data_IF_070452571175
#
_entry.id   IF_070452571175
#
_cell.length_a   1.000
_cell.length_b   1.000
_cell.length_c   1.000
_cell.angle_alpha   90.00
_cell.angle_beta   90.00
_cell.angle_gamma   90.00
#
_symmetry.space_group_name_H-M   'P 1'
#
loop_
_entity.id
_entity.type
_entity.pdbx_description
1 polymer ?
#
# COMPACT_ATOMS: atom_id res chain seq x y z
N UNK A 1 -11.06 -19.79 -30.35
CA UNK A 1 -12.37 -20.21 -29.32
C UNK A 1 -11.70 -21.15 -29.18
N UNK A 2 -10.93 -21.67 -28.04
CA UNK A 2 -10.93 -23.33 -26.89
C UNK A 2 -11.17 -22.68 -25.39
N UNK A 3 -12.18 -23.43 -25.04
CA UNK A 3 -12.53 -23.06 -23.57
C UNK A 3 -11.73 -24.37 -23.13
N UNK A 4 -10.81 -24.48 -22.73
CA UNK A 4 -10.25 -25.95 -21.85
C UNK A 4 -9.66 -25.57 -20.23
N UNK A 5 -10.64 -26.00 -19.21
CA UNK A 5 -9.97 -25.58 -17.74
C UNK A 5 -9.21 -27.02 -17.22
N UNK A 6 -8.29 -27.23 -17.29
CA UNK A 6 -7.17 -27.62 -16.74
C UNK A 6 -6.53 -26.81 -15.25
N UNK A 7 -6.73 -26.66 -14.14
CA UNK A 7 -6.01 -26.61 -12.92
C UNK A 7 -4.89 -27.07 -13.28
N UNK A 8 -4.13 -26.04 -12.53
CA UNK A 8 -2.68 -25.81 -12.24
C UNK A 8 -2.34 -25.02 -11.29
N UNK A 9 -2.67 -25.11 -9.71
CA UNK A 9 -2.54 -24.66 -8.98
C UNK A 9 -1.25 -23.94 -8.87
N UNK A 10 -0.67 -22.93 -9.34
CA UNK A 10 0.07 -21.75 -9.38
C UNK A 10 0.02 -20.75 -7.59
N UNK A 11 0.62 -20.94 -6.91
CA UNK A 11 0.23 -19.85 -5.42
C UNK A 11 0.46 -18.83 -6.44
N UNK A 12 -0.84 -17.63 -6.73
CA UNK A 12 -0.68 -16.78 -6.65
C UNK A 12 -0.43 -15.74 -4.98
N UNK A 13 0.41 -14.59 -4.78
CA UNK A 13 0.03 -14.20 -3.97
C UNK A 13 -1.43 -14.12 -3.35
N UNK A 14 -1.93 -14.85 -2.57
CA UNK A 14 -3.09 -14.38 -1.96
C UNK A 14 -3.51 -13.29 -1.48
N UNK A 15 -4.43 -12.34 -2.39
CA UNK A 15 -4.80 -10.84 -1.95
C UNK A 15 -4.69 -11.33 -0.48
N UNK A 16 -4.01 -10.27 0.19
CA UNK A 16 -4.76 -10.55 1.87
C UNK A 16 -5.94 -11.04 2.06
N UNK A 17 -6.54 -11.74 2.54
CA UNK A 17 -7.56 -11.98 2.78
C UNK A 17 -8.09 -10.47 3.41
N UNK A 18 -8.77 -9.60 3.04
CA UNK A 18 -10.05 -9.09 3.94
C UNK A 18 -10.82 -9.58 4.26
N UNK A 19 -10.49 -10.60 5.76
CA UNK A 19 -11.23 -10.97 6.54
C UNK A 19 -12.39 -9.82 6.52
N UNK A 20 -13.31 -10.68 5.80
CA UNK A 20 -14.97 -9.88 5.48
C UNK A 20 -14.91 -9.55 7.09
N UNK A 21 -14.64 -8.13 7.77
CA UNK A 21 -14.77 -7.40 9.07
C UNK A 21 -16.76 -7.91 8.61
N UNK A 22 -17.03 -8.35 10.22
CA UNK A 22 -18.97 -8.71 10.37
C UNK A 22 -19.19 -7.51 9.28
N UNK A 23 -20.15 -7.56 8.79
CA UNK A 23 -20.69 -6.48 8.47
C UNK A 23 -20.93 -5.48 9.73
N UNK A 24 -19.95 -4.16 9.08
CA UNK A 24 -20.19 -3.63 10.73
C UNK A 24 -21.41 -2.79 10.86
N UNK A 25 -22.08 -3.34 11.83
CA UNK A 25 -23.57 -2.81 12.13
C UNK A 25 -23.54 -1.44 12.09
N UNK A 26 -24.19 -0.84 11.17
CA UNK A 26 -24.43 0.53 10.84
C UNK A 26 -24.54 1.26 11.91
N UNK A 27 -25.84 1.05 12.58
CA UNK A 27 -25.99 1.65 13.90
C UNK A 27 -25.14 1.50 15.04
N UNK A 28 -23.99 0.14 15.25
CA UNK A 28 -23.30 0.46 16.39
C UNK A 28 -21.90 1.38 15.61
N UNK A 29 -21.49 1.04 14.36
CA UNK A 29 -20.41 2.16 14.04
C UNK A 29 -20.84 3.77 13.85
N UNK A 30 -21.58 3.74 13.62
CA UNK A 30 -22.37 5.42 13.62
C UNK A 30 -22.17 5.69 14.96
N UNK A 31 -23.71 5.15 16.07
CA UNK A 31 -23.26 5.32 17.30
C UNK A 31 -21.87 5.69 18.14
N UNK A 32 -20.95 5.19 18.00
CA UNK A 32 -19.16 4.77 18.75
C UNK A 32 -18.80 6.18 17.94
N UNK A 33 -19.01 6.33 16.52
CA UNK A 33 -18.40 7.35 16.15
C UNK A 33 -19.25 9.10 16.48
N UNK A 34 -19.99 8.68 16.40
CA UNK A 34 -21.23 9.98 17.12
C UNK A 34 -20.67 10.31 18.72
N UNK A 35 -19.82 9.13 19.57
CA UNK A 35 -20.14 9.14 20.83
C UNK A 35 -18.58 9.82 21.09
N UNK A 36 -17.60 9.22 20.27
CA UNK A 36 -16.29 9.66 20.13
C UNK A 36 -15.89 11.21 19.43
N UNK A 37 -17.31 11.50 18.84
CA UNK A 37 -16.67 13.28 18.59
C UNK A 37 -17.65 14.02 19.40
N UNK A 38 -18.56 13.58 20.10
CA UNK A 38 -19.17 14.31 21.36
C UNK A 38 -18.06 14.89 21.95
N UNK A 39 -17.31 13.14 22.79
CA UNK A 39 -16.54 13.88 23.97
C UNK A 39 -15.77 14.56 23.19
N UNK A 40 -15.11 14.19 22.02
CA UNK A 40 -13.70 15.08 21.80
C UNK A 40 -14.49 16.96 21.73
N UNK A 41 -15.59 17.21 21.37
CA UNK A 41 -16.07 18.13 21.10
C UNK A 41 -16.21 18.76 22.59
N UNK A 42 -16.62 18.26 23.84
CA UNK A 42 -16.97 18.48 24.96
C UNK A 42 -15.43 18.80 26.20
N UNK A 43 -14.38 18.04 25.24
CA UNK A 43 -12.95 18.53 25.88
C UNK A 43 -12.56 19.73 25.48
N UNK A 44 -12.81 20.14 24.06
CA UNK A 44 -12.57 21.57 23.52
C UNK A 44 -13.54 22.42 23.06
N UNK A 45 -14.69 22.24 24.16
CA UNK A 45 -15.75 23.37 23.50
C UNK A 45 -15.61 24.79 23.74
N UNK A 46 -14.57 25.31 24.22
CA UNK A 46 -14.08 26.72 24.63
C UNK A 46 -12.81 26.91 22.99
N UNK A 47 -12.74 26.09 22.61
CA UNK A 47 -11.74 26.28 21.25
C UNK A 47 -12.84 26.76 20.13
N UNK A 48 -13.98 25.72 20.09
CA UNK A 48 -14.89 25.61 19.04
C UNK A 48 -15.84 26.56 18.97
N UNK A 49 -16.07 27.12 20.71
CA UNK A 49 -17.17 28.48 20.91
C UNK A 49 -16.20 29.61 20.61
N UNK A 50 -15.31 29.78 20.58
CA UNK A 50 -14.40 31.16 20.22
C UNK A 50 -14.58 31.43 18.70
N UNK A 51 -14.68 29.98 17.92
CA UNK A 51 -14.84 30.30 16.60
C UNK A 51 -16.34 30.14 16.07
N UNK A 52 -17.27 30.44 16.45
CA UNK A 52 -18.52 29.84 16.36
C UNK A 52 -19.69 28.86 15.96
N UNK A 53 -18.33 27.89 16.50
CA UNK A 53 -18.84 26.24 15.92
C UNK A 53 -18.97 25.35 17.05
N UNK A 54 -20.55 25.17 16.34
CA UNK A 54 -21.59 24.53 17.49
C UNK A 54 -21.36 22.86 16.76
N UNK A 55 -21.45 22.00 18.30
CA UNK A 55 -21.81 20.59 18.17
C UNK A 55 -22.75 20.06 16.68
N UNK A 56 -23.81 20.70 16.97
CA UNK A 56 -25.03 20.30 15.57
C UNK A 56 -24.01 21.26 14.34
N UNK A 57 -23.30 22.03 13.91
CA UNK A 57 -22.45 22.17 13.16
C UNK A 57 -21.71 21.08 12.76
N UNK A 58 -20.78 20.86 13.51
CA UNK A 58 -19.87 19.64 13.33
C UNK A 58 -20.90 18.47 13.34
N UNK A 59 -21.60 17.69 13.60
CA UNK A 59 -22.37 16.96 13.41
C UNK A 59 -23.13 16.87 11.79
N UNK A 60 -23.78 17.76 11.63
CA UNK A 60 -24.40 18.22 9.90
C UNK A 60 -23.17 18.31 9.06
N UNK A 61 -21.98 18.34 9.20
CA UNK A 61 -20.84 18.15 8.07
C UNK A 61 -20.27 16.62 8.31
N UNK A 62 -20.62 15.84 8.80
CA UNK A 62 -20.08 14.12 8.51
C UNK A 62 -21.09 14.19 7.08
N UNK A 63 -20.10 13.41 6.75
CA UNK A 63 -19.88 13.15 5.11
C UNK A 63 -19.89 11.84 4.74
N UNK A 64 -20.44 10.86 4.26
CA UNK A 64 -19.74 9.70 3.50
C UNK A 64 -18.88 9.86 2.80
N UNK A 65 -17.76 8.86 3.27
CA UNK A 65 -16.51 8.86 2.13
C UNK A 65 -16.84 8.31 0.95
N UNK A 66 -16.97 8.72 -0.22
CA UNK A 66 -17.00 8.24 -1.76
C UNK A 66 -15.68 7.92 -2.17
N UNK A 67 -15.73 7.19 -3.43
CA UNK A 67 -15.06 6.66 -4.45
C UNK A 67 -15.24 6.24 -6.05
N UNK A 68 -14.88 7.01 -6.83
CA UNK A 68 -15.15 6.40 -8.21
C UNK A 68 -13.56 5.91 -8.38
N UNK A 69 -13.37 4.51 -8.97
CA UNK A 69 -12.43 4.05 -10.19
C UNK A 69 -12.55 3.41 -11.25
N UNK A 70 -11.82 3.32 -12.05
CA UNK A 70 -11.81 2.46 -13.35
C UNK A 70 -10.49 2.04 -13.52
N UNK A 71 -10.35 0.59 -13.88
CA UNK A 71 -9.23 0.41 -14.04
C UNK A 71 -9.48 -0.42 -16.03
N UNK A 72 -8.20 -0.39 -16.55
CA UNK A 72 -8.55 -1.47 -17.97
C UNK A 72 -6.82 -1.99 -17.81
N UNK A 73 -7.16 -3.24 -18.53
CA UNK A 73 -5.83 -3.90 -18.46
C UNK A 73 -5.85 -5.49 -19.57
N UNK A 74 -4.44 -5.52 -20.10
CA UNK A 74 -5.12 -6.91 -21.03
C UNK A 74 -4.16 -8.09 -20.26
N UNK A 75 -4.27 -9.22 -20.66
CA UNK A 75 -3.17 -10.45 -20.32
C UNK A 75 -3.14 -10.30 -21.87
N UNK A 76 -1.29 -10.73 -22.32
CA UNK A 76 -1.62 -11.48 -23.73
C UNK A 76 -0.24 -12.70 -23.52
N UNK A 77 -0.17 -13.95 -23.60
CA UNK A 77 0.55 -14.68 -23.48
C UNK A 77 0.52 -15.35 -24.65
N UNK A 78 1.92 -15.89 -25.11
CA UNK A 78 2.43 -16.25 -26.46
C UNK A 78 3.69 -16.95 -26.15
N UNK A 79 3.56 -18.07 -27.36
CA UNK A 79 5.02 -19.31 -27.17
C UNK A 79 5.42 -18.66 -28.88
N UNK A 80 6.77 -18.68 -28.25
CA UNK A 80 8.25 -18.24 -29.43
C UNK A 80 9.30 -19.70 -29.61
N UNK A 81 8.96 -20.20 -30.92
CA UNK A 81 9.66 -21.26 -30.84
C UNK A 81 10.91 -20.47 -30.40
N UNK A 82 11.74 -21.30 -30.03
CA UNK A 82 13.32 -21.23 -29.32
C UNK A 82 13.30 -20.22 -28.41
N UNK A 83 12.51 -19.35 -27.84
CA UNK A 83 12.65 -18.45 -27.18
C UNK A 83 11.45 -18.70 -25.79
N UNK A 84 10.52 -19.89 -26.09
CA UNK A 84 9.60 -19.96 -24.64
C UNK A 84 8.49 -19.48 -24.48
N UNK A 85 7.72 -20.03 -23.72
CA UNK A 85 6.84 -18.83 -23.29
C UNK A 85 6.80 -17.51 -22.68
N UNK A 86 5.90 -16.42 -23.08
CA UNK A 86 6.05 -15.37 -22.57
C UNK A 86 4.68 -15.22 -21.85
N UNK A 87 4.42 -13.80 -21.12
CA UNK A 87 3.33 -13.52 -20.63
C UNK A 87 3.05 -11.53 -20.59
N UNK A 88 2.55 -10.97 -20.89
CA UNK A 88 2.70 -9.30 -20.19
C UNK A 88 1.31 -9.31 -19.84
N UNK A 89 1.56 -8.67 -19.15
CA UNK A 89 -0.04 -7.82 -18.43
C UNK A 89 -0.26 -6.55 -17.89
N UNK A 90 -0.15 -5.48 -19.18
CA UNK A 90 -0.33 -4.25 -18.54
C UNK A 90 -1.70 -3.60 -18.26
N UNK A 91 -1.72 -2.63 -16.75
CA UNK A 91 -3.02 -2.04 -16.20
C UNK A 91 -2.71 -0.79 -15.92
N UNK A 92 -3.73 0.06 -16.69
CA UNK A 92 -3.98 1.39 -16.38
C UNK A 92 -4.96 1.31 -15.30
N UNK A 93 -5.13 2.18 -14.35
CA UNK A 93 -5.87 2.92 -13.59
C UNK A 93 -6.36 4.52 -13.24
N UNK A 94 -7.29 5.07 -12.67
CA UNK A 94 -7.61 5.90 -12.10
C UNK A 94 -8.65 6.16 -11.07
N UNK A 95 -8.56 6.62 -10.43
CA UNK A 95 -9.70 6.48 -9.04
C UNK A 95 -9.56 8.10 -8.52
N UNK A 96 -10.75 8.33 -8.37
CA UNK A 96 -11.06 9.70 -7.50
C UNK A 96 -11.58 9.31 -5.92
N UNK A 97 -11.37 9.84 -5.25
CA UNK A 97 -11.77 10.10 -3.70
C UNK A 97 -12.37 11.26 -3.05
N UNK A 98 -13.71 11.19 -2.94
CA UNK A 98 -14.01 12.54 -1.96
C UNK A 98 -14.75 12.35 -0.41
N UNK A 99 -14.31 13.39 0.08
CA UNK A 99 -14.84 13.74 1.95
C UNK A 99 -14.18 12.77 2.56
N UNK A 100 -12.95 12.39 1.85
CA UNK A 100 -12.36 11.58 2.67
C UNK A 100 -11.51 12.19 4.25
N UNK A 101 -11.74 11.54 5.65
CA UNK A 101 -11.55 12.18 7.15
C UNK A 101 -9.94 12.21 7.17
N UNK A 102 -9.76 13.79 7.37
CA UNK A 102 -8.63 13.95 7.66
C UNK A 102 -8.67 14.53 8.78
N UNK A 103 -7.75 14.34 9.99
CA UNK A 103 -7.35 14.85 10.55
C UNK A 103 -6.24 16.21 11.19
N UNK A 104 -7.20 17.41 10.92
CA UNK A 104 -5.84 18.49 10.62
C UNK A 104 -6.88 20.37 11.45
N UNK A 105 -5.62 21.07 11.85
CA UNK A 105 -6.41 22.39 12.33
C UNK A 105 -6.62 23.16 11.46
N UNK A 106 -8.21 23.91 11.18
CA UNK A 106 -8.32 24.81 10.07
C UNK A 106 -7.93 25.66 11.06
N UNK A 107 -7.65 26.50 12.00
CA UNK A 107 -7.10 27.45 12.44
C UNK A 107 -7.92 27.62 13.86
N UNK A 108 -8.06 26.63 14.70
CA UNK A 108 -9.06 26.84 16.05
C UNK A 108 -8.42 26.53 16.97
N UNK A 109 -6.72 25.95 16.73
CA UNK A 109 -5.69 25.93 17.43
C UNK A 109 -5.65 24.32 17.90
N UNK A 110 -6.69 23.67 17.28
CA UNK A 110 -6.31 22.41 17.90
C UNK A 110 -6.89 21.16 16.52
N UNK A 111 -6.42 20.21 16.65
CA UNK A 111 -6.75 19.43 15.13
C UNK A 111 -8.18 18.67 15.36
N UNK A 112 -9.30 18.22 14.61
CA UNK A 112 -9.93 17.14 14.94
C UNK A 112 -10.42 16.85 13.42
N UNK A 113 -11.21 15.55 13.48
CA UNK A 113 -11.39 14.47 11.70
C UNK A 113 -12.91 15.53 11.25
N UNK A 114 -12.25 15.52 10.13
CA UNK A 114 -13.10 15.91 9.08
C UNK A 114 -13.22 15.62 7.56
N UNK A 115 -14.63 15.59 7.06
CA UNK A 115 -14.33 14.58 5.79
C UNK A 115 -14.52 15.68 4.49
N UNK A 116 -12.70 16.20 4.70
CA UNK A 116 -13.05 16.98 3.58
C UNK A 116 -11.78 17.38 2.60
N UNK A 117 -11.34 15.69 2.65
CA UNK A 117 -10.10 15.10 1.85
C UNK A 117 -10.86 14.37 0.47
N UNK A 118 -10.21 15.08 -0.22
CA UNK A 118 -10.02 14.60 -1.89
C UNK A 118 -8.52 14.41 -2.67
N UNK A 119 -8.62 13.21 -3.19
CA UNK A 119 -7.51 12.96 -3.95
C UNK A 119 -7.37 12.01 -5.80
N UNK A 120 -6.81 12.12 -6.00
CA UNK A 120 -6.65 11.43 -7.19
C UNK A 120 -5.39 10.89 -7.86
N UNK A 121 -6.01 9.48 -7.74
CA UNK A 121 -5.16 8.48 -8.01
C UNK A 121 -5.36 8.15 -9.60
N UNK A 122 -3.73 7.83 -9.97
CA UNK A 122 -3.69 7.33 -11.47
C UNK A 122 -2.57 6.84 -11.37
N UNK A 123 -2.39 5.83 -12.46
CA UNK A 123 -1.16 4.78 -12.83
C UNK A 123 -0.95 3.63 -13.84
N UNK A 124 0.31 2.88 -13.95
CA UNK A 124 0.21 1.64 -14.69
C UNK A 124 1.05 0.63 -13.69
N UNK A 125 0.34 -0.39 -13.99
CA UNK A 125 1.05 -1.41 -14.00
C UNK A 125 1.36 -2.65 -14.83
N UNK A 126 2.89 -3.16 -14.89
CA UNK A 126 3.04 -3.87 -16.03
C UNK A 126 3.65 -4.92 -15.44
N UNK A 127 2.94 -6.54 -15.48
CA UNK A 127 3.42 -8.00 -14.70
C UNK A 127 3.62 -8.40 -16.04
N UNK A 128 5.40 -9.18 -16.01
CA UNK A 128 5.90 -9.93 -16.97
C UNK A 128 6.35 -11.47 -16.70
N UNK A 129 5.91 -12.41 -17.54
CA UNK A 129 6.42 -14.04 -17.12
C UNK A 129 7.26 -14.31 -17.71
N UNK A 130 8.30 -14.89 -18.47
CA UNK A 130 8.57 -15.61 -18.86
C UNK A 130 9.63 -16.79 -18.70
N UNK A 131 9.14 -17.85 -19.35
CA UNK A 131 9.32 -19.91 -19.28
C UNK A 131 10.15 -19.71 -20.59
N UNK A 132 11.71 -19.30 -20.73
CA UNK A 132 12.56 -20.34 -22.02
C UNK A 132 12.75 -21.14 -21.88
N UNK A 133 12.76 -21.78 -20.87
CA UNK A 133 12.70 -23.50 -20.87
C UNK A 133 11.86 -23.83 -19.46
N UNK A 134 11.48 -25.68 -19.71
CA UNK A 134 10.36 -25.90 -18.48
C UNK A 134 11.31 -25.51 -17.20
N UNK A 135 12.36 -25.44 -16.75
CA UNK A 135 13.16 -25.47 -15.41
C UNK A 135 13.21 -24.06 -15.20
N UNK A 136 13.30 -22.92 -16.16
CA UNK A 136 13.02 -21.52 -15.66
C UNK A 136 11.96 -20.77 -15.97
N UNK A 137 11.68 -19.87 -14.81
CA UNK A 137 10.61 -19.27 -14.85
C UNK A 137 11.17 -17.85 -14.19
N UNK A 138 10.88 -16.87 -15.10
CA UNK A 138 11.33 -15.30 -14.95
C UNK A 138 9.86 -14.42 -14.76
N UNK A 139 10.05 -13.94 -13.45
CA UNK A 139 8.83 -12.79 -13.34
C UNK A 139 9.44 -11.50 -13.56
N UNK A 140 8.61 -10.22 -13.38
CA UNK A 140 8.76 -9.09 -13.05
C UNK A 140 7.35 -8.21 -12.92
N UNK A 141 7.73 -7.43 -11.94
CA UNK A 141 6.64 -6.70 -12.05
C UNK A 141 6.82 -5.19 -11.70
N UNK A 142 6.35 -3.99 -12.31
CA UNK A 142 6.81 -2.46 -12.36
C UNK A 142 4.97 -1.81 -11.87
N UNK A 143 5.19 -1.00 -11.42
CA UNK A 143 4.09 0.08 -10.66
C UNK A 143 4.58 1.59 -10.89
N UNK A 144 3.79 2.59 -11.10
CA UNK A 144 3.99 3.97 -11.34
C UNK A 144 2.65 4.18 -10.97
N UNK A 145 2.51 5.09 -9.44
CA UNK A 145 1.42 5.62 -8.72
C UNK A 145 1.86 6.91 -8.79
N UNK A 146 0.96 7.65 -9.12
CA UNK A 146 0.25 9.03 -8.56
C UNK A 146 -0.96 9.16 -8.10
N UNK A 147 -0.67 9.29 -6.50
CA UNK A 147 -1.83 10.19 -5.96
C UNK A 147 -1.77 11.30 -4.80
N UNK A 148 -2.31 12.21 -5.67
CA UNK A 148 -2.47 13.62 -5.54
C UNK A 148 -3.80 14.57 -4.49
N UNK A 149 -3.75 14.76 -3.74
CA UNK A 149 -4.56 16.34 -3.13
C UNK A 149 -4.79 16.57 -4.29
N UNK A 150 -6.43 16.71 -4.60
CA UNK A 150 -7.33 17.53 -5.70
C UNK A 150 -7.55 19.05 -5.28
N UNK A 151 -7.59 19.03 -3.77
CA UNK A 151 -8.12 20.91 -2.94
C UNK A 151 -7.34 20.90 -1.95
N UNK A 152 -7.24 21.70 -1.54
CA UNK A 152 -6.46 22.21 -0.40
C UNK A 152 -7.73 21.61 0.89
N UNK A 153 -7.53 20.99 2.41
CA UNK A 153 -8.14 21.03 3.66
C UNK A 153 -8.66 22.51 3.70
N UNK A 154 -10.05 22.78 3.96
CA UNK A 154 -10.53 24.41 4.32
C UNK A 154 -9.72 25.26 5.55
N UNK A 155 -9.72 26.11 5.40
CA UNK A 155 -9.21 26.57 6.29
C UNK A 155 -9.91 28.13 7.01
N UNK A 156 -10.00 28.23 7.90
CA UNK A 156 -11.27 29.52 8.78
C UNK A 156 -10.27 30.46 8.78
N UNK A 157 -11.37 31.68 9.14
CA UNK A 157 -10.59 33.36 8.79
C UNK A 157 -10.11 33.36 9.51
N UNK A 158 -8.94 34.60 9.98
CA UNK A 158 -7.72 34.32 11.31
C UNK A 158 -7.41 33.14 11.80
N UNK A 159 -7.43 31.94 10.70
CA UNK A 159 -6.00 31.57 10.66
C UNK A 159 -4.79 31.99 10.58
N UNK A 160 -3.44 31.36 11.56
CA UNK A 160 -2.10 31.71 10.95
C UNK A 160 -2.06 31.20 9.61
N UNK A 161 -0.98 32.03 9.23
CA UNK A 161 0.00 31.96 8.07
C UNK A 161 0.54 30.74 7.84
N UNK A 162 0.92 30.08 8.95
CA UNK A 162 1.36 28.93 9.24
C UNK A 162 0.59 27.59 9.09
N UNK A 163 -0.83 27.93 9.52
CA UNK A 163 -2.09 26.78 9.52
C UNK A 163 -2.32 27.25 7.60
N UNK A 164 -2.39 27.97 6.99
CA UNK A 164 -2.78 28.77 5.92
C UNK A 164 -1.62 27.69 5.08
N UNK A 165 -0.68 28.01 5.10
CA UNK A 165 0.73 27.40 4.56
C UNK A 165 0.55 25.77 4.64
N UNK A 166 0.13 25.27 5.48
CA UNK A 166 0.26 24.16 6.27
C UNK A 166 -0.95 23.27 5.38
N UNK A 167 -1.98 23.68 5.06
CA UNK A 167 -3.30 23.13 4.41
C UNK A 167 -2.65 23.29 2.55
N UNK A 168 -1.81 23.88 2.29
CA UNK A 168 -1.45 24.38 0.65
C UNK A 168 -0.75 22.47 0.11
N UNK A 169 -1.73 21.78 -0.19
CA UNK A 169 -1.55 20.39 -0.39
C UNK A 169 -1.76 20.04 -2.14
N UNK A 170 -3.02 20.52 -2.33
CA UNK A 170 -3.20 20.58 -3.82
C UNK A 170 -2.21 20.21 -4.97
N UNK A 171 -2.28 19.30 -5.47
CA UNK A 171 -0.98 18.51 -6.37
C UNK A 171 0.09 17.96 -5.48
N UNK A 172 0.30 17.96 -4.66
CA UNK A 172 0.78 17.40 -3.73
C UNK A 172 0.61 15.79 -3.86
N UNK A 173 1.98 14.90 -3.24
CA UNK A 173 1.75 13.09 -3.47
C UNK A 173 1.08 12.93 -1.63
N UNK A 174 0.26 12.39 -2.00
CA UNK A 174 0.15 11.54 -1.10
C UNK A 174 0.77 11.18 0.29
N UNK A 175 1.12 11.04 1.69
CA UNK A 175 1.89 10.87 2.60
C UNK A 175 2.13 8.95 2.02
N UNK A 176 3.53 8.53 2.73
CA UNK A 176 3.97 7.26 2.17
C UNK A 176 3.48 6.61 0.58
N UNK A 177 3.32 7.09 -0.47
CA UNK A 177 3.00 7.02 -1.26
C UNK A 177 4.37 6.63 -2.32
N UNK A 178 5.10 5.79 -2.33
CA UNK A 178 6.51 5.40 -3.46
C UNK A 178 6.02 5.72 -5.02
N UNK A 179 6.11 6.72 -5.97
CA UNK A 179 5.29 6.79 -7.18
C UNK A 179 5.77 5.42 -8.25
N UNK A 180 7.30 4.65 -7.52
CA UNK A 180 7.20 3.84 -8.53
C UNK A 180 7.56 2.48 -7.30
N UNK A 181 7.18 1.27 -7.92
CA UNK A 181 7.45 0.04 -6.92
C UNK A 181 7.84 -1.10 -8.29
N UNK A 182 8.81 -2.27 -8.25
CA UNK A 182 9.34 -2.97 -9.03
C UNK A 182 9.99 -4.01 -8.43
N UNK A 183 9.53 -5.55 -8.98
CA UNK A 183 9.63 -6.69 -8.62
C UNK A 183 10.67 -7.42 -9.53
N UNK A 184 11.85 -8.05 -9.38
CA UNK A 184 12.15 -8.76 -10.54
C UNK A 184 12.89 -9.95 -9.35
N UNK A 185 12.01 -11.26 -10.18
CA UNK A 185 12.86 -12.46 -9.85
C UNK A 185 13.02 -13.90 -11.01
N UNK A 186 13.05 -15.01 -10.57
CA UNK A 186 13.40 -16.08 -11.08
C UNK A 186 13.45 -17.33 -10.38
N UNK A 187 12.64 -18.46 -10.61
CA UNK A 187 12.75 -19.55 -10.55
C UNK A 187 13.90 -20.57 -10.87
N UNK A 188 14.47 -21.11 -10.87
CA UNK A 188 15.58 -22.15 -11.68
C UNK A 188 15.39 -23.24 -10.47
N UNK A 189 15.25 -24.34 -11.51
CA UNK A 189 15.07 -25.98 -10.84
C UNK A 189 15.75 -26.79 -11.82
N UNK A 190 16.57 -27.49 -11.02
CA UNK A 190 17.42 -28.55 -11.65
C UNK A 190 17.69 -29.87 -10.92
N UNK A 191 16.71 -30.72 -11.28
CA UNK A 191 16.31 -32.24 -10.65
C UNK A 191 15.57 -32.08 -9.52
N UNK A 192 16.09 -31.67 -8.21
CA UNK A 192 15.31 -32.00 -6.96
C UNK A 192 15.48 -30.68 -6.69
N UNK A 193 15.97 -29.75 -7.27
CA UNK A 193 17.16 -28.29 -6.47
C UNK A 193 15.98 -27.45 -7.03
N UNK A 194 15.90 -26.16 -6.30
CA UNK A 194 15.08 -24.97 -6.63
C UNK A 194 15.87 -23.53 -6.26
N UNK A 195 16.05 -22.81 -6.89
CA UNK A 195 17.11 -21.35 -6.29
C UNK A 195 16.13 -20.44 -7.11
N UNK A 196 15.85 -19.55 -6.72
CA UNK A 196 15.01 -18.34 -6.08
C UNK A 196 15.01 -17.27 -6.01
N UNK A 197 16.70 -16.38 -6.74
CA UNK A 197 16.54 -14.79 -6.53
C UNK A 197 15.29 -13.72 -6.87
N UNK A 198 14.99 -13.43 -5.87
CA UNK A 198 14.21 -12.05 -5.72
C UNK A 198 14.60 -10.36 -5.46
N UNK A 199 14.71 -9.74 -6.55
CA UNK A 199 14.85 -8.16 -6.41
C UNK A 199 13.66 -7.47 -5.87
N UNK A 200 13.29 -6.76 -5.21
CA UNK A 200 12.66 -5.63 -4.97
C UNK A 200 12.92 -4.39 -4.83
N UNK A 201 12.06 -3.37 -5.28
CA UNK A 201 12.71 -1.72 -5.57
C UNK A 201 11.58 -1.19 -4.90
N UNK A 202 11.77 -0.08 -4.35
CA UNK A 202 10.68 0.57 -3.86
C UNK A 202 11.37 2.08 -3.79
N UNK A 203 10.49 2.63 -4.56
CA UNK A 203 10.75 4.30 -5.09
C UNK A 203 10.78 5.41 -3.64
N UNK A 204 11.41 6.69 -3.98
CA UNK A 204 10.77 7.96 -2.80
C UNK A 204 10.32 7.81 -2.35
N UNK A 205 10.15 8.44 -1.27
CA UNK A 205 8.17 8.74 -0.80
C UNK A 205 8.24 9.99 0.29
N UNK A 206 7.39 10.42 0.48
CA UNK A 206 7.59 11.71 1.53
C UNK A 206 6.86 11.12 2.26
N UNK A 207 7.22 11.67 3.50
CA UNK A 207 6.18 11.13 5.21
C UNK A 207 5.49 12.36 5.24
N UNK A 208 4.90 13.14 5.11
CA UNK A 208 4.45 14.38 5.29
C UNK A 208 3.64 15.29 3.99
N UNK A 209 2.59 15.67 3.80
CA UNK A 209 1.66 16.59 2.82
C UNK A 209 2.66 17.73 2.58
N UNK A 210 3.11 18.50 3.24
CA UNK A 210 3.87 19.51 3.02
C UNK A 210 5.77 19.34 2.60
N UNK A 211 5.77 18.16 2.31
CA UNK A 211 6.87 17.71 1.40
C UNK A 211 8.56 18.37 2.23
N UNK A 212 8.10 17.91 3.55
CA UNK A 212 9.44 18.61 4.50
C UNK A 212 10.25 17.01 4.73
N UNK A 213 9.94 16.09 4.54
CA UNK A 213 10.50 14.77 5.45
C UNK A 213 10.74 13.53 4.12
N UNK A 214 11.55 13.89 3.17
CA UNK A 214 11.88 13.05 2.06
C UNK A 214 12.66 11.40 2.70
N UNK A 215 11.88 10.64 2.36
CA UNK A 215 12.42 9.55 2.26
C UNK A 215 13.50 8.97 0.90
N UNK A 216 14.54 8.16 1.21
CA UNK A 216 14.77 7.73 0.03
C UNK A 216 14.99 6.19 -0.22
N UNK A 217 14.02 6.10 -1.65
CA UNK A 217 14.47 4.33 -2.24
C UNK A 217 15.28 3.71 -1.21
N UNK A 218 14.62 2.24 -2.07
CA UNK A 218 15.45 1.09 -1.42
C UNK A 218 15.25 -0.31 -2.54
N UNK A 219 15.80 -1.11 -1.63
CA UNK A 219 16.15 -2.29 -2.54
C UNK A 219 16.28 -3.22 -1.80
N UNK A 220 15.72 -4.47 -2.04
CA UNK A 220 16.13 -5.52 -0.85
C UNK A 220 16.57 -6.89 -1.93
N UNK A 221 17.31 -7.56 -1.93
CA UNK A 221 17.19 -9.16 -2.68
C UNK A 221 17.18 -9.95 -1.78
N UNK A 222 16.34 -10.79 -1.80
CA UNK A 222 15.47 -12.10 -0.91
C UNK A 222 16.25 -13.20 -1.96
N UNK A 223 16.84 -14.90 -1.46
CA UNK A 223 17.09 -15.74 -1.95
C UNK A 223 16.26 -16.72 -1.51
N UNK A 224 16.15 -18.01 -2.47
CA UNK A 224 15.54 -18.93 -1.48
C UNK A 224 16.10 -20.03 -2.41
N UNK A 225 16.47 -21.16 -1.60
CA UNK A 225 17.07 -22.46 -1.95
C UNK A 225 15.74 -23.40 -0.98
N UNK A 226 15.40 -24.15 -1.97
CA UNK A 226 14.58 -25.77 -1.95
C UNK A 226 14.97 -26.91 -2.47
N UNK A 227 15.25 -28.16 -1.56
CA UNK A 227 15.61 -29.18 -2.10
C UNK A 227 14.37 -30.63 -1.76
N UNK A 228 14.61 -30.84 -2.42
CA UNK A 228 13.05 -32.39 -2.36
C UNK A 228 13.81 -33.47 -2.49
N UNK A 229 13.59 -34.15 -1.16
CA UNK A 229 13.72 -35.69 -0.86
C UNK A 229 12.68 -36.73 -1.30
N UNK A 230 13.25 -37.50 -2.19
CA UNK A 230 12.08 -38.82 -2.38
C UNK A 230 12.18 -39.76 -1.67
N UNK A 231 11.20 -40.01 -0.79
CA UNK A 231 10.98 -41.08 -0.18
C UNK A 231 10.24 -42.35 -0.30
N UNK A 232 10.44 -43.08 0.02
CA UNK A 232 9.05 -44.29 -0.37
C UNK A 232 7.85 -44.37 -0.26
N UNK A 233 7.69 -43.66 0.96
CA UNK A 233 6.01 -43.34 1.52
C UNK A 233 5.71 -41.97 1.77
N UNK A 234 7.24 -40.89 1.18
CA UNK A 234 6.50 -39.65 1.76
C UNK A 234 7.93 -38.68 1.05
N UNK A 235 7.32 -37.03 1.02
CA UNK A 235 8.14 -36.64 0.40
C UNK A 235 8.75 -35.07 1.27
N UNK A 236 9.91 -35.21 1.66
CA UNK A 236 10.21 -34.33 2.07
C UNK A 236 11.03 -32.69 1.74
N UNK A 237 10.92 -31.84 2.16
CA UNK A 237 11.35 -30.77 1.64
C UNK A 237 12.21 -29.68 2.33
N UNK A 238 13.39 -29.43 1.89
CA UNK A 238 14.11 -28.59 3.34
C UNK A 238 14.27 -27.51 2.06
N UNK A 239 13.91 -26.39 3.35
CA UNK A 239 14.08 -25.06 2.40
C UNK A 239 14.89 -23.70 3.32
N UNK A 240 15.78 -23.44 2.94
CA UNK A 240 16.57 -21.95 3.36
C UNK A 240 16.07 -20.95 2.49
N UNK A 241 15.76 -19.68 3.50
CA UNK A 241 15.24 -18.77 2.75
C UNK A 241 16.45 -17.52 3.29
N UNK A 242 17.55 -16.06 2.70
CA UNK A 242 18.13 -15.42 3.23
C UNK A 242 17.09 -14.08 2.72
N UNK A 243 16.47 -13.00 3.34
CA UNK A 243 15.82 -12.72 3.47
C UNK A 243 16.79 -11.33 3.34
N UNK A 244 16.47 -10.03 2.59
CA UNK A 244 17.66 -8.70 2.63
C UNK A 244 19.25 -9.27 2.83
N UNK A 245 19.68 -9.86 1.82
CA UNK A 245 20.46 -10.86 1.23
C UNK A 245 21.82 -9.57 1.75
N UNK A 246 21.50 -8.35 1.54
CA UNK A 246 22.97 -7.13 1.08
C UNK A 246 22.72 -6.37 2.19
N UNK A 247 22.14 -6.57 3.37
CA UNK A 247 21.28 -5.95 4.59
C UNK A 247 21.00 -4.68 4.16
N UNK A 248 20.52 -4.28 3.67
CA UNK A 248 20.13 -2.82 3.32
C UNK A 248 19.39 -2.47 4.45
N UNK A 249 19.48 -1.10 4.66
CA UNK A 249 19.06 -0.04 5.74
C UNK A 249 17.93 0.58 5.65
N UNK A 250 16.92 0.82 5.77
CA UNK A 250 15.83 1.57 5.15
C UNK A 250 14.20 1.58 6.20
N UNK A 251 13.34 2.57 5.86
CA UNK A 251 12.56 2.53 6.73
C UNK A 251 11.24 1.74 6.06
N UNK A 252 10.59 0.63 6.78
CA UNK A 252 9.73 -0.23 6.15
C UNK A 252 8.29 -0.08 6.76
N UNK A 253 8.32 0.67 7.63
CA UNK A 253 6.61 1.38 7.99
C UNK A 253 7.04 2.28 8.28
N UNK A 254 6.10 3.32 8.66
CA UNK A 254 5.59 4.56 9.52
C UNK A 254 4.34 4.77 9.86
N UNK A 255 4.10 5.64 10.77
CA UNK A 255 2.66 5.87 11.24
C UNK A 255 2.47 6.75 10.16
N UNK A 256 1.60 7.04 9.31
CA UNK A 256 0.87 7.82 8.45
C UNK A 256 -0.93 7.69 8.53
N UNK A 257 -1.17 9.24 8.30
CA UNK A 257 -2.60 9.40 8.00
C UNK A 257 -2.78 9.83 6.24
N UNK A 258 -4.14 9.81 5.78
CA UNK A 258 -4.42 10.02 4.60
C UNK A 258 -3.66 11.68 4.60
N UNK A 259 -3.94 12.57 5.70
CA UNK A 259 -3.48 14.24 5.86
C UNK A 259 -2.31 13.99 6.99
N UNK A 260 -0.99 14.68 6.86
CA UNK A 260 0.02 14.66 7.95
C UNK A 260 1.04 16.05 7.81
N UNK A 261 0.56 16.36 8.53
CA UNK A 261 1.50 18.26 8.77
C UNK A 261 2.77 17.56 9.58
N UNK A 262 3.68 17.99 9.16
CA UNK A 262 5.32 17.85 9.50
C UNK A 262 5.57 18.11 10.93
N UNK A 263 4.84 19.49 11.81
CA UNK A 263 5.31 19.73 13.08
C UNK A 263 4.95 18.92 14.25
N UNK A 264 4.26 17.89 14.07
CA UNK A 264 3.44 16.91 15.17
C UNK A 264 5.03 15.92 15.59
N UNK A 265 5.15 15.69 16.75
CA UNK A 265 6.74 15.37 17.34
C UNK A 265 6.16 13.88 17.25
N UNK A 266 5.51 13.12 16.50
CA UNK A 266 5.07 11.90 17.04
C UNK A 266 5.10 11.16 15.35
N UNK A 267 6.33 10.74 15.24
CA UNK A 267 6.92 10.99 14.11
C UNK A 267 7.55 9.29 14.66
N UNK A 268 6.60 7.90 14.26
CA UNK A 268 7.40 6.58 14.04
C UNK A 268 7.58 6.17 12.54
N UNK A 269 9.08 6.21 12.83
CA UNK A 269 9.65 5.28 11.85
C UNK A 269 10.31 4.22 12.33
N UNK A 270 9.64 3.15 11.29
CA UNK A 270 9.98 1.28 11.96
C UNK A 270 10.90 1.04 10.79
N UNK A 271 12.17 0.41 11.07
CA UNK A 271 13.63 -0.20 10.75
C UNK A 271 13.06 -1.12 9.53
N UNK A 272 12.99 -1.51 8.50
CA UNK A 272 12.74 -2.42 7.55
C UNK A 272 13.68 -3.80 8.09
N UNK A 273 13.10 -4.91 8.09
CA UNK A 273 13.33 -6.57 8.20
C UNK A 273 15.08 -6.10 7.97
N UNK A 274 16.24 -6.79 9.09
CA UNK A 274 17.30 -7.08 8.64
C UNK A 274 17.84 -8.01 7.72
N UNK A 275 18.32 -8.11 7.20
CA UNK A 275 18.99 -9.84 6.60
C UNK A 275 18.54 -10.76 7.97
N UNK A 276 17.82 -11.57 7.33
CA UNK A 276 17.58 -12.92 8.32
C UNK A 276 17.53 -14.30 7.48
N UNK A 277 18.19 -15.31 8.16
CA UNK A 277 18.06 -16.71 7.23
C UNK A 277 16.96 -17.66 8.12
N UNK A 278 16.18 -18.26 7.25
CA UNK A 278 15.12 -19.35 7.54
C UNK A 278 15.60 -20.48 7.27
N UNK A 279 15.33 -21.50 7.75
CA UNK A 279 15.53 -22.63 7.35
C UNK A 279 14.04 -23.71 7.86
N UNK A 280 13.60 -24.06 6.77
CA UNK A 280 11.91 -25.13 7.24
C UNK A 280 12.40 -26.45 6.72
N UNK A 281 12.03 -27.20 7.53
CA UNK A 281 11.96 -28.53 7.10
C UNK A 281 9.97 -29.05 6.75
N UNK A 282 9.88 -29.80 6.16
CA UNK A 282 8.37 -29.87 5.86
C UNK A 282 8.06 -31.49 5.17
N UNK A 283 7.59 -32.22 5.38
CA UNK A 283 7.06 -33.69 5.09
C UNK A 283 5.44 -33.17 4.72
N UNK A 284 5.43 -34.23 3.76
CA UNK A 284 3.80 -34.55 3.36
C UNK A 284 3.81 -36.05 2.72
N UNK A 285 2.90 -36.61 3.52
CA UNK A 285 2.34 -37.90 3.36
C UNK A 285 1.93 -38.53 2.54
#
# INVERSE_FOLDING_TARGET
MIVDAGLARLATPTPSAAAARPPANPAIDASAIQLARRVFYQMNAAAFAAKGITANQLWQQIKLETSAALDAGLRWTHEVSGLGVFSIEPTGYVSRNDDKGVTYDPGIGIQYAQNVGQSLAYGAQLLGRWKPIDTLDIFASMSYDRNVFVSNPPVLAGASAATVAGANVTGTQLPNVPEWTAALGGTWRYGDFAFTPVANFTGSRWRDTTRTQYLSGYATVDLNFTYQFKLPAAKLEASLTISNLFNAQYIGFMNNSYFQQSTLTNAFYYPGAPRAVVGKIAMKF
#
